data_IF_563105206281
#
_entry.id   IF_563105206281
#
_cell.length_a   1.000
_cell.length_b   1.000
_cell.length_c   1.000
_cell.angle_alpha   90.00
_cell.angle_beta   90.00
_cell.angle_gamma   90.00
#
_symmetry.space_group_name_H-M   'P 1'
#
loop_
_entity.id
_entity.type
_entity.pdbx_description
1 polymer ?
#
# COMPACT_ATOMS: atom_id res chain seq x y z
N UNK A 1 15.41 17.11 -1.04
CA UNK A 1 14.75 15.71 -0.64
C UNK A 1 13.72 15.88 -1.27
N UNK A 2 13.57 14.82 -2.28
CA UNK A 2 12.44 14.55 -2.87
C UNK A 2 11.29 13.85 -2.15
N UNK A 3 9.98 14.76 -1.70
CA UNK A 3 8.74 14.70 -1.26
C UNK A 3 8.16 13.19 -1.93
N UNK A 4 8.20 12.33 -0.77
CA UNK A 4 7.94 11.01 -1.46
C UNK A 4 6.25 11.00 -1.11
N UNK A 5 5.90 10.70 -2.38
CA UNK A 5 4.28 10.92 -2.58
C UNK A 5 3.61 9.76 -1.78
N UNK A 6 3.37 9.06 -0.70
CA UNK A 6 3.09 7.74 -0.22
C UNK A 6 1.36 7.56 -0.38
N UNK A 7 0.52 8.74 -0.43
CA UNK A 7 -0.85 8.51 -0.69
C UNK A 7 -1.29 8.45 -2.17
N UNK A 8 -0.44 8.91 -3.18
CA UNK A 8 -0.96 8.67 -4.65
C UNK A 8 -0.18 7.77 -5.06
N UNK A 9 0.64 6.74 -4.52
CA UNK A 9 1.34 5.52 -4.94
C UNK A 9 0.19 4.56 -3.85
N UNK A 10 0.06 4.50 -2.88
CA UNK A 10 -1.28 3.73 -1.98
C UNK A 10 -2.24 4.04 -3.60
N UNK A 11 -2.87 4.47 -3.70
CA UNK A 11 -3.79 5.41 -4.43
C UNK A 11 -4.08 4.41 -6.00
N UNK A 12 -1.75 4.58 -6.27
CA UNK A 12 -1.87 3.62 -7.89
C UNK A 12 -1.91 2.12 -7.58
N UNK A 13 -1.33 1.85 -6.07
CA UNK A 13 -2.16 0.21 -6.05
C UNK A 13 -3.02 0.10 -5.81
N UNK A 14 -3.84 0.73 -5.38
CA UNK A 14 -5.61 0.39 -4.78
C UNK A 14 -5.92 0.01 -6.43
N UNK A 15 -5.99 0.94 -7.36
CA UNK A 15 -6.11 0.96 -8.98
C UNK A 15 -6.00 -0.58 -9.56
N UNK A 16 -4.51 -0.35 -9.49
CA UNK A 16 -3.87 -1.68 -10.04
C UNK A 16 -4.56 -2.71 -9.18
N UNK A 17 -4.49 -3.22 -7.98
CA UNK A 17 -5.20 -4.28 -7.16
C UNK A 17 -6.88 -4.78 -7.22
N UNK A 18 -7.65 -3.26 -8.02
CA UNK A 18 -9.13 -3.56 -8.93
C UNK A 18 -9.04 -4.00 -9.67
N UNK A 19 -8.23 -3.16 -11.01
CA UNK A 19 -8.04 -4.19 -12.28
C UNK A 19 -7.27 -5.36 -12.15
N UNK A 20 -6.58 -6.00 -11.45
CA UNK A 20 -5.75 -7.31 -11.05
C UNK A 20 -6.69 -7.91 -10.62
N UNK A 21 -7.98 -7.71 -9.73
CA UNK A 21 -9.07 -9.13 -9.26
C UNK A 21 -8.92 -8.99 -8.05
N UNK A 22 -7.55 -7.99 -7.39
CA UNK A 22 -7.93 -8.14 -6.32
C UNK A 22 -8.67 -6.96 -5.52
N UNK A 23 -10.06 -6.86 -5.55
CA UNK A 23 -10.37 -5.71 -4.78
C UNK A 23 -10.82 -5.80 -3.29
N UNK A 24 -10.70 -7.07 -2.90
CA UNK A 24 -10.86 -7.01 -1.45
C UNK A 24 -9.59 -6.49 -0.82
N UNK A 25 -8.28 -6.84 -1.58
CA UNK A 25 -7.22 -5.84 -0.75
C UNK A 25 -7.06 -4.38 -1.37
N UNK A 26 -7.65 -4.06 -2.23
CA UNK A 26 -7.15 -2.63 -2.63
C UNK A 26 -8.49 -1.77 -1.75
N UNK A 27 -9.69 -2.70 -1.34
CA UNK A 27 -10.69 -2.11 -0.07
C UNK A 27 -10.06 -1.99 1.39
N UNK A 28 -8.92 -2.77 1.59
CA UNK A 28 -8.60 -2.92 2.88
C UNK A 28 -7.63 -2.08 2.95
N UNK A 29 -6.92 -1.10 1.65
CA UNK A 29 -5.72 -0.32 1.36
C UNK A 29 -6.53 0.75 1.94
N UNK A 30 -7.49 0.98 0.58
CA UNK A 30 -8.56 2.26 1.20
C UNK A 30 -9.03 2.88 2.60
N UNK A 31 -9.38 1.87 2.75
CA UNK A 31 -10.31 1.85 4.52
C UNK A 31 -8.72 2.27 5.51
N UNK A 32 -7.61 1.39 5.58
CA UNK A 32 -6.42 1.74 6.00
C UNK A 32 -6.46 3.57 6.13
N UNK A 33 -6.58 4.22 5.12
CA UNK A 33 -6.12 5.56 4.45
C UNK A 33 -7.64 6.35 5.10
N UNK A 34 -8.26 5.63 5.09
CA UNK A 34 -9.77 7.09 5.47
C UNK A 34 -9.53 6.24 7.13
N UNK A 35 -9.62 5.34 7.44
CA UNK A 35 -10.02 4.95 9.11
C UNK A 35 -8.64 5.41 9.73
N UNK A 36 -7.35 5.75 9.53
CA UNK A 36 -6.41 6.61 10.37
C UNK A 36 -6.33 7.70 10.86
N UNK A 37 -6.75 8.40 11.84
CA UNK A 37 -6.57 9.55 12.70
C UNK A 37 -5.15 10.26 12.64
N UNK A 38 -4.59 9.55 12.45
CA UNK A 38 -2.90 10.16 11.73
C UNK A 38 -2.54 9.84 11.01
N UNK A 39 -1.55 10.56 10.17
CA UNK A 39 -0.45 9.89 9.54
C UNK A 39 -0.05 9.21 9.66
N UNK A 40 0.69 8.72 11.19
CA UNK A 40 1.85 7.13 11.47
C UNK A 40 1.08 6.72 11.48
N UNK A 41 -0.55 6.37 12.20
CA UNK A 41 -1.22 4.90 12.15
C UNK A 41 -2.14 4.77 10.48
N UNK A 42 -2.16 5.55 9.83
CA UNK A 42 -2.37 5.34 8.49
C UNK A 42 -1.07 4.56 7.40
N UNK A 43 0.21 5.07 8.22
CA UNK A 43 1.23 4.42 7.35
C UNK A 43 1.67 3.01 8.27
N UNK A 44 1.42 2.60 9.58
CA UNK A 44 1.46 1.56 9.90
C UNK A 44 0.44 0.96 9.46
N UNK A 45 -0.67 1.29 9.47
CA UNK A 45 -1.84 0.06 8.76
C UNK A 45 -1.38 0.12 7.18
N UNK A 46 -1.26 0.72 5.93
CA UNK A 46 -0.57 0.70 4.96
C UNK A 46 0.26 -0.69 5.26
N UNK A 47 1.67 -0.26 6.13
CA UNK A 47 2.52 -1.34 5.85
C UNK A 47 2.31 -2.19 6.28
N UNK A 48 1.37 -2.98 7.02
CA UNK A 48 0.64 -4.26 7.78
C UNK A 48 -0.15 -4.75 6.91
N UNK A 49 -0.95 -4.75 5.90
CA UNK A 49 -1.76 -4.60 4.83
C UNK A 49 -0.87 -5.16 3.82
N UNK A 50 -0.09 -4.34 3.42
CA UNK A 50 1.27 -4.23 2.07
C UNK A 50 1.67 -5.31 2.31
N UNK A 51 2.65 -5.88 3.41
CA UNK A 51 3.19 -7.14 3.46
C UNK A 51 2.40 -8.09 3.70
N UNK A 52 0.77 -8.55 4.06
CA UNK A 52 0.46 -9.38 4.33
C UNK A 52 0.29 -9.72 2.83
N UNK A 53 -1.04 -8.70 2.04
CA UNK A 53 -0.67 -8.53 0.58
C UNK A 53 0.03 -9.50 -0.21
N UNK A 54 1.73 -8.95 0.21
CA UNK A 54 3.05 -9.46 -0.54
C UNK A 54 3.22 -10.97 -0.42
N UNK A 55 2.44 -11.57 0.82
CA UNK A 55 3.24 -12.35 1.53
C UNK A 55 1.50 -13.75 1.05
N UNK A 56 0.50 -13.49 1.11
CA UNK A 56 -0.90 -14.05 0.60
C UNK A 56 -0.96 -14.34 -0.94
N UNK A 57 -0.69 -13.44 -1.43
CA UNK A 57 -1.29 -13.51 -2.65
C UNK A 57 -0.33 -13.36 -3.88
N UNK A 58 -0.93 -14.54 -4.58
CA UNK A 58 -0.11 -15.01 -6.42
C UNK A 58 -0.74 -14.43 -7.11
N UNK A 59 -0.29 -13.83 -8.64
CA UNK A 59 -0.71 -14.13 -9.66
C UNK A 59 -1.08 -11.97 -9.86
N UNK A 60 -0.51 -10.92 -9.07
CA UNK A 60 -0.28 -9.54 -8.62
C UNK A 60 0.93 -9.63 -9.95
N UNK A 61 0.67 -8.31 -10.58
CA UNK A 61 1.38 -7.90 -11.47
C UNK A 61 2.82 -7.78 -11.27
N UNK A 62 3.94 -8.07 -11.92
CA UNK A 62 5.23 -7.47 -11.54
C UNK A 62 5.51 -6.12 -11.08
N UNK A 63 4.91 -5.31 -11.70
CA UNK A 63 5.04 -3.47 -11.72
C UNK A 63 4.56 -3.49 -10.39
N UNK A 64 2.76 -3.73 -10.29
CA UNK A 64 2.02 -3.63 -9.01
C UNK A 64 2.68 -4.23 -7.88
N UNK A 65 3.46 -5.47 -8.03
CA UNK A 65 4.46 -5.61 -6.74
C UNK A 65 5.92 -4.97 -6.22
N UNK A 66 6.30 -4.29 -7.62
CA UNK A 66 7.43 -3.50 -7.55
C UNK A 66 6.96 -2.20 -6.64
N UNK A 67 5.56 -1.89 -6.79
CA UNK A 67 5.25 -0.57 -5.97
C UNK A 67 5.00 -0.37 -4.64
N UNK A 68 3.99 -1.97 -4.46
CA UNK A 68 3.56 -2.51 -3.06
C UNK A 68 5.49 -2.15 -2.35
N UNK A 69 6.19 -2.99 -2.84
CA UNK A 69 7.90 -3.23 -2.32
C UNK A 69 8.63 -1.57 -1.85
N UNK A 70 7.95 -0.83 -2.74
CA UNK A 70 8.71 0.37 -2.99
C UNK A 70 8.15 1.16 -2.07
N UNK A 71 6.86 1.59 -1.79
CA UNK A 71 5.67 2.23 -0.86
C UNK A 71 6.39 1.33 0.56
N UNK A 72 6.56 0.05 1.17
CA UNK A 72 6.80 -0.89 1.91
C UNK A 72 8.32 -0.13 2.53
N UNK A 73 8.91 -0.03 1.48
CA UNK A 73 10.40 0.48 2.21
C UNK A 73 10.56 2.23 2.23
N UNK A 74 9.45 2.54 1.81
CA UNK A 74 9.29 4.46 2.07
C UNK A 74 9.07 4.46 3.38
N UNK A 75 7.76 3.43 3.39
CA UNK A 75 6.58 3.17 4.86
C UNK A 75 7.89 2.83 6.00
N UNK A 76 8.40 1.96 6.01
CA UNK A 76 9.71 1.95 6.68
C UNK A 76 10.96 2.85 7.40
N UNK A 77 10.98 3.29 6.38
CA UNK A 77 11.89 4.79 6.54
C UNK A 77 11.21 5.97 7.08
N UNK A 78 10.14 5.81 7.03
CA UNK A 78 8.99 6.79 7.35
C UNK A 78 8.71 7.04 8.86
N UNK A 79 8.57 5.72 9.42
CA UNK A 79 8.27 5.07 10.87
C UNK A 79 9.08 4.72 11.51
N UNK A 80 10.46 4.90 11.35
CA UNK A 80 11.85 4.87 11.58
C UNK A 80 12.02 6.05 13.30
#
# INVERSE_FOLDING_TARGET
MINYEYYKVADEIIKRLQNEGFANWAQKLDDAIAGGATGTEIFMALRFNLNKLKAEQKGISKETLELIRDLIFHLNVALK
#
